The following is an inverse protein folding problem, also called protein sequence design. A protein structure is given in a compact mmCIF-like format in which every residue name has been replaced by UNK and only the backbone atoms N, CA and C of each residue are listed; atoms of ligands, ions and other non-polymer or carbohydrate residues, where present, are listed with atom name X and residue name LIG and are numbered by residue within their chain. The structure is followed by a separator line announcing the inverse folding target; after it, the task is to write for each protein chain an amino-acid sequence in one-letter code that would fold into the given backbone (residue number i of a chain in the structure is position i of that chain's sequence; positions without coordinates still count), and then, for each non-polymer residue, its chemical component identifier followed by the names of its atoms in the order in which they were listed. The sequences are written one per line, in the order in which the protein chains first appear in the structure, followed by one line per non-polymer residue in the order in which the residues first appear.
data_IF_134873726530
#
_entry.id   IF_134873726530
#
_cell.length_a   1.000
_cell.length_b   1.000
_cell.length_c   1.000
_cell.angle_alpha   90.00
_cell.angle_beta   90.00
_cell.angle_gamma   90.00
#
_symmetry.space_group_name_H-M   'P 1'
#
loop_
_entity.id
_entity.type
_entity.pdbx_description
1 polymer ?
#
# COMPACT_ATOMS: atom_id res chain seq x y z
N UNK A 1 7.34 6.24 56.36
CA UNK A 1 7.53 5.85 55.09
C UNK A 1 7.16 4.85 54.69
N UNK A 2 5.49 4.42 53.87
CA UNK A 2 5.35 3.49 53.30
C UNK A 2 5.36 3.28 52.03
N UNK A 3 6.50 2.13 52.18
CA UNK A 3 7.09 1.04 50.77
C UNK A 3 6.06 1.00 50.07
N UNK A 4 5.06 1.29 48.94
CA UNK A 4 4.74 1.07 48.12
C UNK A 4 5.40 -0.08 47.11
N UNK A 5 4.68 -1.03 47.19
CA UNK A 5 4.78 -2.32 46.31
C UNK A 5 4.03 -2.51 44.99
N UNK A 6 4.84 -2.07 44.28
CA UNK A 6 4.58 -2.49 42.45
C UNK A 6 4.53 -3.41 42.19
N UNK A 7 3.27 -4.33 42.45
CA UNK A 7 3.05 -5.92 41.66
C UNK A 7 3.01 -5.72 40.43
N UNK A 8 4.31 -6.00 39.78
CA UNK A 8 4.47 -6.27 38.06
C UNK A 8 3.35 -7.05 37.98
N UNK A 9 2.61 -6.74 37.36
CA UNK A 9 1.58 -7.78 36.61
C UNK A 9 1.97 -8.39 35.68
N UNK A 10 3.38 -8.74 35.53
CA UNK A 10 3.82 -9.96 34.33
C UNK A 10 4.04 -11.35 34.05
N UNK A 11 3.08 -11.90 35.67
CA UNK A 11 2.90 -13.17 35.77
C UNK A 11 2.21 -14.26 35.28
N UNK A 12 1.04 -12.96 35.03
CA UNK A 12 -0.51 -13.85 34.66
C UNK A 12 -1.16 -13.99 33.11
N UNK A 13 -0.21 -13.02 32.45
CA UNK A 13 -0.85 -13.11 31.29
C UNK A 13 -0.02 -13.75 30.02
N UNK A 14 1.25 -14.66 31.01
CA UNK A 14 1.36 -15.52 30.49
C UNK A 14 0.80 -17.28 30.46
N UNK A 15 -0.26 -17.20 31.57
CA UNK A 15 -0.85 -18.34 32.09
C UNK A 15 -1.99 -18.62 31.27
N UNK A 16 -2.60 -17.40 30.74
CA UNK A 16 -3.54 -17.39 30.09
C UNK A 16 -3.51 -17.44 28.52
N UNK A 17 -4.57 -18.42 27.87
CA UNK A 17 -4.60 -18.35 26.41
C UNK A 17 -4.92 -16.82 25.42
N UNK A 18 -5.70 -15.87 26.34
CA UNK A 18 -6.06 -14.48 26.02
C UNK A 18 -4.89 -13.35 25.99
N UNK A 19 -4.84 -13.09 24.78
CA UNK A 19 -4.31 -11.80 24.89
C UNK A 19 -4.48 -10.60 24.81
N UNK A 20 -5.30 -9.66 25.61
CA UNK A 20 -5.99 -8.44 25.84
C UNK A 20 -5.30 -7.33 25.33
N UNK A 21 -4.10 -7.38 25.52
CA UNK A 21 -3.19 -6.07 24.63
C UNK A 21 -2.82 -6.20 23.28
N UNK A 22 -3.28 -7.61 22.82
CA UNK A 22 -3.34 -7.65 21.18
C UNK A 22 -4.51 -7.13 20.62
N UNK A 23 -4.81 -6.39 19.97
CA UNK A 23 -6.10 -6.01 18.94
C UNK A 23 -5.71 -6.91 18.03
N UNK A 24 -6.91 -7.70 16.49
CA UNK A 24 -6.53 -7.39 15.65
C UNK A 24 -7.70 -6.14 14.71
N UNK A 25 -7.56 -5.72 14.47
CA UNK A 25 -8.66 -4.73 13.52
C UNK A 25 -9.11 -5.73 12.33
N UNK A 26 -10.11 -5.93 11.95
CA UNK A 26 -10.66 -6.90 10.98
C UNK A 26 -11.88 -5.99 10.21
N UNK A 27 -11.99 -5.63 9.20
CA UNK A 27 -13.26 -5.51 8.51
C UNK A 27 -13.07 -5.99 6.92
N UNK A 28 -14.03 -6.93 6.79
CA UNK A 28 -14.66 -7.23 5.44
C UNK A 28 -15.71 -6.55 6.06
N UNK A 29 -16.15 -5.88 4.37
CA UNK A 29 -17.52 -5.20 4.27
C UNK A 29 -18.46 -6.37 3.71
N UNK A 30 -19.52 -6.19 3.57
CA UNK A 30 -20.27 -6.80 3.03
C UNK A 30 -20.16 -7.44 1.66
N UNK A 31 -19.65 -8.83 1.45
CA UNK A 31 -19.69 -9.31 0.19
C UNK A 31 -20.29 -10.08 -0.40
N UNK A 32 -20.97 -9.41 -1.63
CA UNK A 32 -21.54 -9.56 -2.11
C UNK A 32 -20.69 -9.91 -3.60
N UNK A 33 -21.87 -10.54 -4.86
CA UNK A 33 -21.29 -10.94 -6.10
C UNK A 33 -20.41 -10.10 -6.92
N UNK A 34 -20.52 -8.71 -7.00
CA UNK A 34 -19.50 -7.90 -7.41
C UNK A 34 -18.32 -7.85 -6.53
N UNK A 35 -18.43 -7.84 -5.56
CA UNK A 35 -16.94 -8.17 -4.67
C UNK A 35 -16.26 -8.96 -5.32
N UNK A 36 -16.82 -10.85 -5.46
CA UNK A 36 -16.11 -11.83 -5.03
C UNK A 36 -15.92 -11.83 -7.05
N UNK A 37 -16.53 -11.31 -7.61
CA UNK A 37 -16.12 -11.07 -9.36
C UNK A 37 -14.79 -10.33 -9.25
N UNK A 38 -14.90 -8.81 -8.74
CA UNK A 38 -13.84 -8.23 -8.47
C UNK A 38 -12.45 -8.93 -7.99
N UNK A 39 -12.40 -9.49 -6.68
CA UNK A 39 -11.84 -10.03 -5.86
C UNK A 39 -10.85 -11.11 -6.55
N UNK A 40 -11.64 -12.18 -7.62
CA UNK A 40 -11.33 -13.23 -8.09
C UNK A 40 -10.46 -12.90 -9.43
N UNK A 41 -11.07 -11.77 -10.13
CA UNK A 41 -10.28 -11.51 -11.13
C UNK A 41 -8.76 -10.52 -11.20
N UNK A 42 -8.69 -9.92 -9.90
CA UNK A 42 -7.48 -9.94 -9.45
C UNK A 42 -6.39 -10.78 -9.26
N UNK A 43 -7.08 -11.51 -8.29
CA UNK A 43 -6.32 -12.85 -8.19
C UNK A 43 -5.76 -13.95 -9.55
N UNK A 44 -6.78 -13.87 -10.06
CA UNK A 44 -6.09 -14.04 -11.48
C UNK A 44 -5.17 -13.16 -11.91
N UNK A 45 -5.28 -12.23 -12.11
CA UNK A 45 -4.14 -11.49 -12.73
C UNK A 45 -2.71 -11.50 -12.21
N UNK A 46 -2.57 -11.61 -10.88
CA UNK A 46 -1.85 -12.03 -10.25
C UNK A 46 -1.06 -13.52 -10.26
N UNK A 47 -1.94 -14.30 -11.09
CA UNK A 47 -1.10 -15.82 -11.28
C UNK A 47 -0.45 -15.64 -13.06
N UNK A 48 -0.68 -14.63 -13.41
CA UNK A 48 -0.33 -14.48 -14.59
C UNK A 48 1.17 -14.44 -14.85
N UNK A 49 1.75 -15.66 -16.01
CA UNK A 49 3.10 -14.81 -15.79
C UNK A 49 3.35 -13.87 -16.22
N UNK A 50 4.87 -13.74 -16.01
CA UNK A 50 5.45 -12.12 -16.51
C UNK A 50 5.46 -12.19 -17.95
N UNK A 51 4.89 -10.57 -18.46
CA UNK A 51 4.90 -9.81 -19.68
C UNK A 51 5.11 -9.13 -19.61
N UNK A 52 6.32 -8.48 -20.35
CA UNK A 52 7.20 -7.32 -21.05
C UNK A 52 6.49 -6.51 -21.62
N UNK A 53 5.32 -7.00 -22.56
CA UNK A 53 3.83 -6.53 -23.36
C UNK A 53 2.92 -6.18 -22.55
N UNK A 54 2.75 -6.70 -21.64
CA UNK A 54 1.70 -6.33 -20.39
C UNK A 54 2.09 -6.49 -18.96
N UNK A 55 2.87 -5.58 -18.70
CA UNK A 55 3.52 -5.47 -17.06
C UNK A 55 2.01 -5.59 -16.06
N UNK A 56 1.99 -5.75 -15.02
CA UNK A 56 1.18 -6.03 -14.08
C UNK A 56 1.55 -4.83 -12.86
N UNK A 57 1.06 -4.14 -12.51
CA UNK A 57 1.40 -2.80 -11.70
C UNK A 57 0.36 -2.76 -10.40
N UNK A 58 1.22 -2.40 -9.71
CA UNK A 58 0.23 -1.63 -7.78
C UNK A 58 0.54 -0.65 -7.75
N UNK A 59 -0.53 0.33 -7.95
CA UNK A 59 -0.59 1.45 -7.34
C UNK A 59 -1.02 1.76 -6.47
N UNK A 60 -0.69 3.02 -5.26
CA UNK A 60 -1.90 3.53 -4.50
C UNK A 60 -1.34 4.95 -4.18
N UNK A 61 -1.89 5.94 -3.12
CA UNK A 61 -1.52 7.07 -2.57
C UNK A 61 -1.01 6.75 -1.20
N UNK A 62 -0.08 7.60 -0.38
CA UNK A 62 0.11 7.03 1.15
C UNK A 62 0.43 8.94 1.35
N UNK A 63 -1.16 9.03 2.55
CA UNK A 63 -0.73 10.39 2.95
C UNK A 63 0.93 10.62 3.88
N UNK A 64 1.98 11.37 4.05
CA UNK A 64 2.77 11.76 4.85
C UNK A 64 2.68 13.21 5.71
N UNK A 65 2.59 12.67 7.27
CA UNK A 65 2.98 14.16 7.54
C UNK A 65 4.16 14.64 7.74
N UNK A 66 4.09 16.07 7.75
CA UNK A 66 5.55 16.55 8.42
C UNK A 66 5.53 16.84 9.53
N UNK A 67 6.48 16.51 10.66
CA UNK A 67 6.83 16.83 11.65
C UNK A 67 7.79 16.83 12.16
N UNK A 68 8.31 18.36 12.64
CA UNK A 68 9.18 18.70 13.48
C UNK A 68 9.54 18.50 15.03
N UNK A 69 10.17 18.58 16.16
CA UNK A 69 10.79 18.79 17.17
C UNK A 69 10.54 19.96 18.00
N UNK A 70 9.48 20.28 18.82
CA UNK A 70 9.45 21.58 19.04
C UNK A 70 10.93 21.98 20.09
N UNK A 71 11.28 20.65 20.87
CA UNK A 71 12.24 20.65 21.68
C UNK A 71 13.44 19.25 20.92
N UNK A 72 14.78 19.75 20.65
CA UNK A 72 16.05 19.36 20.40
C UNK A 72 15.75 17.87 21.00
N UNK A 73 16.00 16.49 20.36
CA UNK A 73 16.47 15.65 20.67
C UNK A 73 17.87 15.45 21.26
N UNK A 74 17.88 14.54 22.11
CA UNK A 74 19.34 13.74 22.86
C UNK A 74 19.59 12.53 21.89
N UNK A 75 20.97 13.12 21.31
CA UNK A 75 21.21 12.19 20.39
C UNK A 75 21.86 10.81 21.38
N UNK A 76 21.61 9.78 20.49
CA UNK A 76 22.52 8.33 21.17
C UNK A 76 23.95 8.50 21.38
N UNK A 77 24.62 8.12 22.38
CA UNK A 77 25.79 7.72 22.80
C UNK A 77 25.91 6.24 23.09
N UNK A 78 26.89 5.87 24.10
CA UNK A 78 27.38 4.66 24.25
C UNK A 78 26.36 4.46 25.28
N UNK A 79 26.01 3.28 25.15
CA UNK A 79 24.84 3.21 26.58
C UNK A 79 23.97 3.76 26.83
N UNK A 80 23.38 4.76 26.16
CA UNK A 80 22.30 5.12 26.22
C UNK A 80 21.46 5.58 24.76
N UNK A 81 20.63 5.24 24.71
CA UNK A 81 19.76 5.31 23.81
C UNK A 81 18.88 6.93 23.30
N UNK A 82 18.78 6.97 22.35
CA UNK A 82 17.97 8.22 21.76
C UNK A 82 16.93 9.12 22.57
N UNK A 83 16.77 9.85 22.94
CA UNK A 83 15.49 10.04 23.59
C UNK A 83 14.70 11.58 22.79
N UNK A 84 13.58 11.44 22.24
CA UNK A 84 12.65 12.22 22.00
C UNK A 84 12.00 13.07 22.20
N UNK A 85 11.82 14.47 22.58
CA UNK A 85 10.64 15.12 23.35
C UNK A 85 9.03 14.47 22.71
N UNK A 86 8.43 14.54 23.88
CA UNK A 86 7.36 14.21 23.56
C UNK A 86 5.92 15.04 22.69
N UNK A 87 6.37 16.13 22.73
CA UNK A 87 5.82 17.26 22.05
C UNK A 87 6.40 17.71 20.62
N UNK A 88 5.69 17.81 19.45
CA UNK A 88 5.73 17.79 18.69
C UNK A 88 5.51 19.42 17.78
N UNK A 89 6.47 19.64 16.34
CA UNK A 89 5.03 20.46 15.28
C UNK A 89 4.85 19.80 14.56
N UNK A 90 3.69 20.50 14.02
CA UNK A 90 2.86 20.00 12.65
C UNK A 90 3.46 20.66 11.75
N UNK A 91 4.16 20.39 10.88
CA UNK A 91 5.05 21.22 9.50
C UNK A 91 3.90 21.34 8.01
N UNK A 92 2.67 19.98 8.00
CA UNK A 92 2.00 20.52 7.44
C UNK A 92 1.86 18.88 6.90
N UNK A 93 1.72 18.48 5.28
CA UNK A 93 1.57 17.17 5.08
C UNK A 93 2.11 17.23 3.17
N UNK A 94 2.11 15.90 3.10
CA UNK A 94 2.70 15.66 1.29
C UNK A 94 1.79 14.24 1.18
N UNK A 95 2.06 13.67 -0.06
CA UNK A 95 1.69 12.40 -0.60
C UNK A 95 2.87 11.88 -1.38
N UNK A 96 2.96 10.66 -1.01
CA UNK A 96 3.50 9.62 -1.55
C UNK A 96 2.77 8.92 -2.37
N UNK A 97 3.00 8.99 -3.90
CA UNK A 97 2.31 8.40 -5.27
C UNK A 97 3.88 7.07 -5.83
N UNK A 98 3.03 5.57 -4.92
CA UNK A 98 4.09 5.02 -5.91
C UNK A 98 3.39 3.72 -6.65
N UNK A 99 4.28 3.24 -7.34
CA UNK A 99 3.94 1.82 -8.34
C UNK A 99 4.86 1.07 -7.91
N UNK A 100 4.62 -0.10 -8.08
CA UNK A 100 5.44 -1.34 -7.73
C UNK A 100 4.73 -2.57 -8.98
N UNK A 101 6.01 -3.45 -9.59
CA UNK A 101 5.62 -4.42 -10.76
C UNK A 101 6.20 -5.77 -9.61
N UNK A 102 5.20 -6.12 -9.41
CA UNK A 102 5.59 -7.13 -8.19
C UNK A 102 6.57 -8.56 -8.83
N UNK A 103 6.56 -8.55 -10.11
CA UNK A 103 7.21 -9.58 -10.11
C UNK A 103 8.49 -9.22 -10.81
N UNK A 104 9.04 -8.23 -11.20
CA UNK A 104 10.49 -7.59 -11.19
C UNK A 104 11.03 -7.51 -10.14
N UNK A 105 9.98 -6.33 -9.22
CA UNK A 105 10.59 -5.45 -8.10
C UNK A 105 10.89 -3.96 -8.83
N UNK A 106 10.59 -3.49 -10.10
CA UNK A 106 10.59 -2.25 -9.90
C UNK A 106 9.76 -1.42 -9.25
N UNK A 107 9.91 -0.15 -9.26
CA UNK A 107 9.37 0.88 -8.59
C UNK A 107 9.34 2.09 -9.48
N UNK A 108 8.82 3.34 -8.92
CA UNK A 108 8.48 4.29 -9.54
C UNK A 108 7.43 4.90 -8.21
N UNK A 109 8.16 6.21 -7.88
CA UNK A 109 7.77 7.11 -6.34
C UNK A 109 7.99 7.99 -6.75
N UNK A 110 6.58 8.85 -6.12
CA UNK A 110 6.68 10.73 -6.43
C UNK A 110 6.49 11.00 -5.08
N UNK A 111 6.75 11.90 -4.76
CA UNK A 111 6.77 13.30 -3.14
C UNK A 111 5.78 14.89 -3.69
N UNK A 112 4.42 14.69 -3.42
CA UNK A 112 3.20 15.82 -4.40
C UNK A 112 2.95 16.34 -2.70
N UNK A 113 2.66 17.71 -3.26
CA UNK A 113 2.21 18.46 -1.60
C UNK A 113 0.62 18.02 -1.67
N UNK A 114 0.08 17.10 -2.78
CA UNK A 114 -1.67 16.85 -2.57
C UNK A 114 -1.82 15.71 -3.81
N UNK A 115 -2.68 15.38 -3.87
CA UNK A 115 -3.04 14.36 -4.99
C UNK A 115 -4.33 14.37 -5.10
N UNK A 116 -4.35 14.83 -6.76
CA UNK A 116 -5.00 15.30 -7.54
C UNK A 116 -5.24 14.53 -8.72
N UNK A 117 -6.22 14.76 -9.23
CA UNK A 117 -5.89 14.19 -10.85
C UNK A 117 -4.68 14.72 -11.48
N UNK A 118 -3.98 15.58 -10.99
CA UNK A 118 -3.06 16.57 -12.03
C UNK A 118 -1.32 15.67 -11.47
N UNK A 119 -1.35 15.54 -10.42
CA UNK A 119 -0.44 14.58 -9.47
C UNK A 119 -0.49 13.37 -10.20
N UNK A 120 -1.66 12.54 -9.69
CA UNK A 120 -2.06 10.88 -10.75
C UNK A 120 -2.01 11.25 -12.01
N UNK A 121 -1.72 12.41 -12.88
CA UNK A 121 -1.70 12.22 -14.49
C UNK A 121 -0.60 12.17 -14.52
N UNK A 122 0.55 13.26 -13.94
CA UNK A 122 2.31 13.03 -14.33
C UNK A 122 2.85 11.85 -13.67
N UNK A 123 2.21 11.25 -11.94
CA UNK A 123 2.97 10.34 -11.89
C UNK A 123 3.11 8.94 -13.37
N UNK A 124 1.36 9.05 -13.70
CA UNK A 124 1.59 7.76 -14.60
C UNK A 124 2.02 7.96 -16.28
N UNK A 125 2.33 9.79 -16.38
CA UNK A 125 3.17 9.78 -17.68
C UNK A 125 4.51 9.04 -17.53
N UNK A 126 5.02 9.36 -16.55
CA UNK A 126 6.78 8.78 -15.56
C UNK A 126 6.38 7.56 -15.60
N UNK A 127 5.44 6.56 -15.44
CA UNK A 127 5.18 5.16 -15.55
C UNK A 127 5.47 4.70 -16.85
N UNK A 128 4.37 5.76 -17.65
CA UNK A 128 4.45 5.27 -19.16
C UNK A 128 5.70 4.65 -19.98
N UNK A 129 6.66 6.50 -19.54
CA UNK A 129 8.31 6.71 -20.00
C UNK A 129 9.36 5.13 -19.41
N UNK A 130 8.95 4.42 -18.27
CA UNK A 130 9.77 3.88 -17.89
C UNK A 130 9.08 2.50 -18.54
N UNK A 131 7.93 1.99 -19.12
CA UNK A 131 7.89 0.93 -19.60
C UNK A 131 7.43 1.37 -21.19
N UNK A 132 8.50 1.95 -21.99
CA UNK A 132 8.58 2.46 -23.70
C UNK A 132 7.70 0.70 -24.37
N UNK A 133 8.61 -0.35 -24.24
CA UNK A 133 8.15 -1.52 -25.15
C UNK A 133 6.49 -2.23 -24.28
N UNK A 134 6.09 -1.80 -23.51
CA UNK A 134 4.85 -2.38 -22.94
C UNK A 134 3.69 -1.38 -23.89
N UNK A 135 2.49 -2.38 -24.53
CA UNK A 135 1.65 -2.21 -25.55
C UNK A 135 0.18 -1.62 -24.13
N UNK A 136 0.32 -2.45 -23.41
CA UNK A 136 -1.02 -2.05 -22.33
C UNK A 136 -0.05 -2.37 -21.13
N UNK A 137 -0.26 -1.82 -20.16
CA UNK A 137 -0.09 -1.70 -18.56
C UNK A 137 -1.11 -2.05 -17.37
N UNK A 138 -1.19 -2.91 -17.00
CA UNK A 138 -2.22 -3.47 -16.22
C UNK A 138 -2.10 -2.75 -15.17
N UNK A 139 -2.96 -2.26 -14.31
CA UNK A 139 -2.74 -1.87 -13.03
C UNK A 139 -3.67 -1.96 -12.01
N UNK A 140 -3.80 -2.37 -10.71
CA UNK A 140 -4.28 -2.68 -10.15
C UNK A 140 -4.32 -1.08 -8.78
N UNK A 141 -5.47 -0.81 -8.67
CA UNK A 141 -5.77 0.45 -7.56
C UNK A 141 -6.81 0.32 -6.92
N UNK A 142 -7.35 1.59 -6.00
CA UNK A 142 -8.63 1.73 -5.49
C UNK A 142 -9.55 2.18 -6.32
N UNK A 143 -11.01 2.70 -6.09
CA UNK A 143 -11.19 2.75 -6.89
C UNK A 143 -11.69 4.72 -6.63
N UNK A 144 -10.82 5.65 -6.30
CA UNK A 144 -10.74 6.85 -6.29
C UNK A 144 -11.16 7.80 -7.59
N UNK A 145 -11.70 9.15 -7.29
CA UNK A 145 -12.37 9.79 -8.55
C UNK A 145 -11.52 10.50 -9.21
N UNK A 146 -10.39 10.15 -8.34
CA UNK A 146 -9.03 11.00 -9.59
C UNK A 146 -8.03 9.40 -9.87
N UNK A 147 -8.64 8.23 -10.01
CA UNK A 147 -8.04 7.34 -10.16
C UNK A 147 -8.40 7.08 -11.85
N UNK A 148 -8.85 7.16 -12.70
CA UNK A 148 -9.26 7.24 -13.97
C UNK A 148 -8.46 7.78 -14.96
N UNK A 149 -9.08 7.36 -16.38
CA UNK A 149 -8.23 8.11 -17.62
C UNK A 149 -8.53 9.07 -17.91
N UNK A 150 -9.98 9.67 -17.12
CA UNK A 150 -10.49 10.95 -17.29
C UNK A 150 -8.77 12.19 -17.02
N UNK A 151 -8.36 11.04 -15.84
CA UNK A 151 -7.33 12.55 -14.98
C UNK A 151 -6.36 12.92 -16.24
N UNK A 152 -6.04 12.39 -17.27
CA UNK A 152 -5.11 12.40 -18.40
C UNK A 152 -5.49 13.76 -19.29
N UNK A 153 -7.08 13.76 -19.25
CA UNK A 153 -7.75 14.55 -20.50
C UNK A 153 -7.94 16.05 -19.43
N UNK A 154 -7.71 15.90 -18.43
CA UNK A 154 -7.46 17.58 -17.19
C UNK A 154 -6.24 18.03 -17.49
N UNK A 155 -5.35 17.49 -17.70
CA UNK A 155 -4.03 17.76 -17.30
C UNK A 155 -3.43 17.61 -18.92
N UNK A 156 -3.44 16.64 -20.11
CA UNK A 156 -2.38 17.52 -21.28
C UNK A 156 -3.28 17.06 -22.19
N UNK A 157 -2.57 17.50 -23.60
CA UNK A 157 -3.44 17.97 -24.61
C UNK A 157 -3.74 16.61 -24.74
N UNK A 158 -5.12 16.56 -25.74
CA UNK A 158 -5.82 15.45 -26.60
C UNK A 158 -4.73 14.23 -27.01
N UNK A 159 -3.96 14.56 -27.95
CA UNK A 159 -3.31 13.30 -28.26
C UNK A 159 -2.65 12.66 -26.88
N UNK A 160 -1.39 12.80 -26.22
CA UNK A 160 -0.97 12.30 -25.60
C UNK A 160 -1.77 11.99 -24.24
N UNK A 161 -3.33 12.56 -23.85
CA UNK A 161 -3.85 12.15 -23.37
C UNK A 161 -4.38 10.69 -23.68
N UNK A 162 -4.51 10.48 -25.14
CA UNK A 162 -5.23 9.60 -25.94
C UNK A 162 -4.26 8.21 -25.92
N UNK A 163 -3.11 8.69 -25.71
CA UNK A 163 -1.96 8.18 -25.96
C UNK A 163 -1.92 6.97 -24.25
N UNK A 164 -2.15 8.09 -23.59
CA UNK A 164 -1.87 7.67 -21.74
C UNK A 164 -3.13 6.65 -22.18
N UNK A 165 -4.27 6.74 -21.84
CA UNK A 165 -5.12 5.91 -21.83
C UNK A 165 -5.54 5.08 -22.60
N UNK A 166 -4.90 4.40 -23.49
CA UNK A 166 -4.52 3.44 -24.05
C UNK A 166 -3.63 2.50 -23.68
N UNK A 167 -2.72 3.30 -23.03
CA UNK A 167 -1.37 2.44 -22.46
C UNK A 167 -1.82 1.56 -20.86
N UNK A 168 -3.17 2.17 -20.03
CA UNK A 168 -3.22 1.81 -19.08
C UNK A 168 -4.66 1.03 -19.05
N UNK A 169 -4.81 -0.35 -18.23
CA UNK A 169 -5.91 -0.62 -18.18
C UNK A 169 -5.97 -0.78 -16.45
N UNK A 170 -6.89 0.28 -15.81
CA UNK A 170 -7.19 0.44 -14.43
C UNK A 170 -8.07 -0.99 -14.49
N UNK A 171 -7.65 -2.13 -13.13
CA UNK A 171 -8.22 -2.66 -12.70
C UNK A 171 -8.52 -2.29 -11.41
N UNK A 172 -10.34 -1.93 -10.69
CA UNK A 172 -10.34 -1.37 -9.47
C UNK A 172 -10.66 -2.61 -8.41
N UNK A 173 -9.77 -2.29 -7.38
CA UNK A 173 -10.16 -3.50 -5.87
C UNK A 173 -11.23 -3.28 -5.56
N UNK A 174 -11.81 -4.13 -5.36
CA UNK A 174 -13.53 -4.19 -4.40
C UNK A 174 -13.32 -2.84 -3.13
N UNK A 175 -14.47 -2.39 -2.99
CA UNK A 175 -14.16 -1.47 -1.70
C UNK A 175 -14.39 -1.78 -0.56
N UNK A 176 -13.48 -1.43 0.27
CA UNK A 176 -12.77 -2.05 1.60
C UNK A 176 -11.89 -3.53 1.59
N UNK A 177 -11.62 -3.37 0.34
CA UNK A 177 -10.53 -4.40 -0.08
C UNK A 177 -9.04 -3.59 -0.35
N UNK A 178 -8.33 -2.70 0.26
CA UNK A 178 -7.12 -2.24 0.08
C UNK A 178 -6.06 -3.34 0.05
N UNK A 179 -6.36 -4.31 0.83
CA UNK A 179 -5.55 -5.34 1.29
C UNK A 179 -5.54 -6.51 -0.17
N UNK A 180 -6.12 -6.32 -1.10
CA UNK A 180 -5.85 -6.76 -2.28
C UNK A 180 -4.68 -6.21 -3.18
N UNK A 181 -4.35 -5.05 -2.78
CA UNK A 181 -3.26 -4.20 -3.37
C UNK A 181 -2.20 -4.76 -2.63
N UNK A 182 -1.44 -4.73 -3.63
CA UNK A 182 0.24 -5.47 -3.43
C UNK A 182 1.18 -4.38 -3.32
N UNK A 183 0.91 -2.83 -3.30
CA UNK A 183 1.63 -1.66 -2.80
C UNK A 183 1.47 -1.23 -1.54
N UNK A 184 0.42 -2.25 -0.87
CA UNK A 184 0.28 -2.21 1.11
C UNK A 184 1.36 -2.74 1.70
N UNK A 185 2.40 -3.64 0.92
CA UNK A 185 3.32 -4.35 1.49
C UNK A 185 4.64 -3.30 1.27
N UNK A 186 4.89 -2.54 0.20
CA UNK A 186 5.72 -1.83 0.11
C UNK A 186 5.67 -0.43 0.93
N UNK A 187 4.53 0.32 1.06
CA UNK A 187 4.33 1.34 1.74
C UNK A 187 4.50 0.87 3.40
N UNK A 188 4.14 -0.40 3.56
CA UNK A 188 4.79 -1.16 5.23
C UNK A 188 6.12 -1.16 5.71
N UNK A 189 6.61 -1.91 4.04
CA UNK A 189 7.86 -1.69 4.77
C UNK A 189 8.43 -0.05 4.35
N UNK A 190 8.45 0.66 3.53
CA UNK A 190 8.93 1.86 3.53
C UNK A 190 8.55 2.98 5.14
N UNK A 191 7.44 2.68 5.31
CA UNK A 191 6.99 2.90 7.29
C UNK A 191 7.85 2.58 7.83
N UNK A 192 7.97 1.29 8.08
CA UNK A 192 9.38 0.75 8.77
C UNK A 192 10.81 1.35 8.58
N UNK A 193 11.03 1.03 7.43
CA UNK A 193 12.32 1.85 7.20
C UNK A 193 12.82 2.78 7.31
N UNK A 194 11.72 4.05 7.17
CA UNK A 194 12.11 5.27 6.72
C UNK A 194 10.73 6.28 7.59
N UNK A 195 9.37 6.16 7.40
CA UNK A 195 8.62 6.61 7.86
C UNK A 195 8.35 6.92 9.45
N UNK A 196 8.48 5.55 10.24
CA UNK A 196 8.77 5.80 11.72
C UNK A 196 9.31 6.76 12.23
N UNK A 197 9.41 7.76 12.04
CA UNK A 197 10.49 8.89 12.50
C UNK A 197 9.79 9.99 12.12
N UNK A 198 9.76 11.26 12.87
CA UNK A 198 9.63 12.72 12.47
C UNK A 198 10.63 13.30 11.83
N UNK A 199 10.04 13.36 10.74
CA UNK A 199 10.04 13.93 9.13
C UNK A 199 9.79 15.82 9.22
N UNK A 200 11.01 16.07 8.67
CA UNK A 200 9.88 18.18 9.18
C UNK A 200 10.06 18.73 8.24
N UNK A 201 10.42 18.43 6.73
CA UNK A 201 10.21 18.64 5.33
C UNK A 201 10.03 17.79 4.04
N UNK A 202 8.99 18.22 3.39
CA UNK A 202 8.92 17.66 2.06
C UNK A 202 9.83 17.03 1.51
N UNK A 203 11.21 17.90 1.18
CA UNK A 203 12.30 17.59 0.88
C UNK A 203 12.89 16.48 1.27
N UNK A 204 13.09 16.92 2.44
CA UNK A 204 13.86 15.18 3.20
C UNK A 204 12.87 14.26 2.62
N UNK A 205 12.29 14.07 3.60
CA UNK A 205 10.66 13.02 3.12
C UNK A 205 11.12 12.36 1.69
N UNK A 206 11.04 13.28 0.76
CA UNK A 206 11.24 12.89 -0.83
C UNK A 206 12.51 12.00 -1.23
N UNK A 207 13.59 12.91 -0.18
CA UNK A 207 14.85 12.84 -0.31
C UNK A 207 15.46 10.84 0.22
N UNK A 208 15.01 10.53 1.21
CA UNK A 208 14.97 9.05 2.10
C UNK A 208 14.12 8.05 1.58
N UNK A 209 12.72 8.46 1.65
CA UNK A 209 12.18 7.69 0.22
C UNK A 209 12.15 7.45 -0.94
N UNK A 210 12.97 8.22 -1.85
CA UNK A 210 12.78 8.37 -3.34
C UNK A 210 14.35 7.18 -3.31
N UNK A 211 15.65 7.31 -1.80
CA UNK A 211 16.63 6.39 -1.75
C UNK A 211 16.57 5.47 -1.26
N UNK A 212 15.26 4.95 -0.48
CA UNK A 212 14.67 3.45 -0.62
C UNK A 212 14.75 2.64 -0.95
N UNK A 213 13.07 3.42 -2.44
CA UNK A 213 12.85 2.82 -3.40
C UNK A 213 13.58 2.55 -4.86
N UNK A 214 14.46 3.31 -4.95
CA UNK A 214 16.02 3.43 -5.63
C UNK A 214 16.95 1.53 -5.22
N UNK A 215 17.10 1.81 -3.80
CA UNK A 215 17.65 0.59 -3.39
C UNK A 215 17.08 -0.69 -3.35
N UNK A 216 15.54 -0.37 -2.67
CA UNK A 216 14.57 -1.72 -3.32
C UNK A 216 14.78 -2.23 -4.51
N UNK A 217 14.58 -1.66 -5.72
CA UNK A 217 14.87 -1.57 -7.09
C UNK A 217 15.85 -2.14 -7.83
N UNK A 218 17.19 -1.33 -7.15
CA UNK A 218 18.40 -1.87 -7.31
C UNK A 218 18.46 -3.39 -6.90
N UNK A 219 17.69 -4.08 -5.63
CA UNK A 219 17.82 -5.36 -5.18
C UNK A 219 16.92 -5.99 -5.57
N UNK A 220 15.87 -5.59 -6.95
CA UNK A 220 14.99 -6.31 -7.12
C UNK A 220 14.30 -7.14 -6.52
N UNK A 221 13.86 -6.43 -5.08
CA UNK A 221 13.29 -7.32 -4.20
C UNK A 221 11.51 -7.20 -5.03
N UNK A 222 11.17 -8.51 -4.45
CA UNK A 222 10.13 -8.85 -5.59
C UNK A 222 8.93 -8.92 -4.55
N UNK A 223 7.60 -9.02 -4.72
CA UNK A 223 6.49 -9.68 -3.65
C UNK A 223 6.29 -11.17 -3.78
N UNK A 224 6.21 -11.71 -3.54
CA UNK A 224 5.68 -13.43 -3.11
C UNK A 224 4.22 -12.84 -2.55
N UNK A 225 3.14 -13.64 -4.03
CA UNK A 225 2.03 -13.23 -3.46
C UNK A 225 0.95 -14.79 -3.40
N UNK A 226 1.12 -14.80 -2.16
CA UNK A 226 0.51 -16.27 -1.54
C UNK A 226 -1.03 -16.67 -1.66
N UNK A 227 -1.89 -15.43 -1.89
CA UNK A 227 -3.25 -15.54 -1.57
C UNK A 227 -3.75 -16.16 -3.17
N UNK A 228 -4.51 -16.60 -2.87
CA UNK A 228 -4.95 -17.58 -4.66
C UNK A 228 -6.37 -17.69 -4.25
N UNK A 229 -7.23 -17.84 -5.84
CA UNK A 229 -8.38 -18.07 -6.08
C UNK A 229 -9.18 -19.30 -4.78
N UNK A 230 -8.27 -20.49 -4.69
CA UNK A 230 -8.91 -21.19 -4.84
C UNK A 230 -8.45 -20.88 -2.69
N UNK A 231 -7.54 -20.39 -2.10
CA UNK A 231 -7.08 -19.99 -0.73
C UNK A 231 -8.51 -19.14 -0.74
N UNK A 232 -9.35 -18.14 -1.50
CA UNK A 232 -10.03 -16.79 -1.28
C UNK A 232 -11.09 -18.39 -0.92
N UNK A 233 -11.78 -18.64 -1.85
CA UNK A 233 -12.79 -19.76 -1.99
C UNK A 233 -13.03 -20.79 -0.25
N UNK A 234 -12.29 -21.31 -0.32
CA UNK A 234 -11.84 -21.94 1.35
C UNK A 234 -12.21 -20.70 2.05
N UNK A 235 -11.79 -19.58 2.14
CA UNK A 235 -11.40 -18.52 3.73
C UNK A 235 -12.82 -18.05 3.33
N UNK A 236 -13.52 -17.49 2.29
CA UNK A 236 -14.71 -16.79 2.24
C UNK A 236 -16.12 -17.49 1.92
N UNK A 237 -15.86 -18.75 2.04
CA UNK A 237 -16.98 -20.07 1.37
C UNK A 237 -18.49 -19.46 2.00
N UNK A 238 -18.15 -19.22 3.02
CA UNK A 238 -19.77 -18.74 3.80
C UNK A 238 -20.76 -17.67 2.43
N UNK A 239 -19.17 -16.91 2.26
CA UNK A 239 -19.79 -15.16 1.49
C UNK A 239 -20.48 -15.94 0.23
N UNK A 240 -19.54 -16.66 -0.20
CA UNK A 240 -19.89 -17.61 -1.77
C UNK A 240 -21.35 -18.40 -1.97
N UNK A 241 -21.63 -18.90 -0.42
CA UNK A 241 -22.90 -19.80 -0.43
C UNK A 241 -23.68 -18.83 0.01
N UNK A 242 -24.02 -17.37 0.54
CA UNK A 242 -24.67 -16.51 0.63
C UNK A 242 -24.86 -15.79 -0.98
N UNK A 243 -24.00 -16.05 -1.55
CA UNK A 243 -24.32 -15.30 -3.03
C UNK A 243 -25.01 -16.41 -3.71
N UNK A 244 -24.65 -17.91 -3.75
CA UNK A 244 -25.46 -18.59 -4.71
C UNK A 244 -25.30 -19.77 -3.69
N UNK A 245 -26.18 -20.76 -3.16
CA UNK A 245 -26.01 -21.82 -2.18
C UNK A 245 -25.38 -23.01 -3.05
N UNK A 246 -25.30 -23.02 -4.48
CA UNK A 246 -24.48 -24.00 -4.94
C UNK A 246 -23.22 -23.96 -4.85
N UNK A 247 -22.74 -22.91 -4.27
CA UNK A 247 -21.57 -22.76 -3.89
C UNK A 247 -21.07 -23.51 -2.59
N UNK A 248 -21.72 -24.09 -2.00
CA UNK A 248 -21.24 -25.00 -0.78
C UNK A 248 -20.28 -25.70 -0.73
N UNK A 249 -19.96 -25.81 -2.03
CA UNK A 249 -19.08 -27.41 -2.13
C UNK A 249 -17.56 -26.87 -1.98
N UNK A 250 -17.38 -25.41 -1.54
CA UNK A 250 -16.25 -25.09 -1.64
C UNK A 250 -15.99 -24.72 0.62
N UNK A 251 -16.89 -25.89 1.44
CA UNK A 251 -16.81 -25.98 2.28
C UNK A 251 -15.08 -26.96 2.47
N UNK A 252 -14.57 -26.98 3.49
CA UNK A 252 -13.69 -27.76 3.75
C UNK A 252 -14.47 -28.91 4.45
N UNK A 253 -14.33 -30.04 4.47
CA UNK A 253 -14.54 -30.84 5.42
C UNK A 253 -13.55 -31.32 6.58
#
# INVERSE_FOLDING_TARGET
MRKFVTSTGEGDSKKNELKPHLKQTWCIGKLNAEFLARMERILWIYRLPYNAQRPVLCYDERPCFLIGDLIAGVPMKEGQIAKEHYSYEKLGSCSLLATIEPLTGKRVADVFDQRRKIEFALHFQKVAEIYPEAEQIIVILDNLNTHNASSFYEVFEAEEAFRLSRKFEFIYTPKSASWLNMIEIEFSAISRLCLDRRIPSKEKLEKEVLAIIKERAEKQIKIDWQFSIETAREKLNRHYKNVNEENAKYQKT
#
